data_IF_602056618253
#
_entry.id   IF_602056618253
#
_cell.length_a   1.000
_cell.length_b   1.000
_cell.length_c   1.000
_cell.angle_alpha   90.00
_cell.angle_beta   90.00
_cell.angle_gamma   90.00
#
_symmetry.space_group_name_H-M   'P 1'
#
loop_
_entity.id
_entity.type
_entity.pdbx_description
1 polymer ?
#
# COMPACT_ATOMS: atom_id res chain seq x y z
N UNK A 1 -23.82 82.38 12.73
CA UNK A 1 -24.64 81.77 11.68
C UNK A 1 -23.87 80.58 10.85
N UNK A 2 -23.77 79.01 11.53
CA UNK A 2 -23.04 78.25 10.82
C UNK A 2 -24.25 76.80 10.38
N UNK A 3 -23.68 76.95 9.12
CA UNK A 3 -24.27 75.98 7.56
C UNK A 3 -23.93 74.72 7.91
N UNK A 4 -24.16 73.73 8.42
CA UNK A 4 -24.21 72.17 8.54
C UNK A 4 -24.16 71.81 7.44
N UNK A 5 -23.20 71.03 6.95
CA UNK A 5 -22.92 70.03 4.84
C UNK A 5 -23.43 69.05 5.60
N UNK A 6 -24.10 68.42 5.60
CA UNK A 6 -24.50 66.60 5.42
C UNK A 6 -24.47 65.89 4.60
N UNK A 7 -22.95 65.64 4.48
CA UNK A 7 -22.28 64.56 3.36
C UNK A 7 -23.00 62.97 3.57
N UNK A 8 -23.61 62.88 2.69
CA UNK A 8 -24.66 61.41 2.72
C UNK A 8 -23.59 60.69 2.00
N UNK A 9 -23.19 59.22 2.96
CA UNK A 9 -22.04 58.99 2.72
C UNK A 9 -23.39 57.47 1.70
N UNK A 10 -23.20 57.16 0.41
CA UNK A 10 -24.09 56.23 -0.42
C UNK A 10 -23.22 55.00 0.12
N UNK A 11 -23.86 54.36 0.60
CA UNK A 11 -22.83 52.98 0.76
C UNK A 11 -23.76 51.83 -0.14
N UNK A 12 -23.15 51.89 -1.62
CA UNK A 12 -23.25 50.76 -2.70
C UNK A 12 -23.15 49.47 -1.73
N UNK A 13 -23.83 48.98 -1.09
CA UNK A 13 -23.73 47.36 -0.48
C UNK A 13 -23.22 46.26 -2.48
N UNK A 14 -22.40 46.44 -2.47
CA UNK A 14 -21.63 45.39 -3.71
C UNK A 14 -22.39 44.26 -2.97
N UNK A 15 -23.80 43.54 -3.67
CA UNK A 15 -23.87 42.27 -3.32
C UNK A 15 -22.46 41.13 -4.16
N UNK A 16 -21.65 40.94 -2.52
CA UNK A 16 -21.26 39.35 -2.49
C UNK A 16 -22.57 38.04 -3.16
N UNK A 17 -22.91 38.31 -3.97
CA UNK A 17 -24.10 36.99 -3.58
C UNK A 17 -23.82 37.00 -5.20
N UNK A 18 -22.79 35.44 -5.67
CA UNK A 18 -23.00 34.86 -7.12
C UNK A 18 -21.49 34.54 -7.49
N UNK A 19 -20.60 33.65 -6.41
CA UNK A 19 -19.44 32.90 -6.83
C UNK A 19 -20.73 31.52 -6.88
N UNK A 20 -20.42 30.72 -7.72
CA UNK A 20 -21.30 29.28 -7.76
C UNK A 20 -20.36 28.76 -6.58
N UNK A 21 -20.86 28.04 -5.97
CA UNK A 21 -20.14 27.43 -5.00
C UNK A 21 -19.82 26.39 -5.89
N UNK A 22 -18.91 25.81 -5.89
CA UNK A 22 -18.34 24.70 -6.58
C UNK A 22 -18.93 23.34 -6.27
N UNK A 23 -19.99 22.85 -7.18
CA UNK A 23 -20.53 22.08 -7.11
C UNK A 23 -19.90 20.54 -6.33
N UNK A 24 -19.95 20.14 -5.20
CA UNK A 24 -19.31 19.08 -5.23
C UNK A 24 -19.33 17.55 -6.47
N UNK A 25 -18.27 17.21 -6.43
CA UNK A 25 -17.45 16.23 -7.53
C UNK A 25 -18.71 15.12 -7.09
N UNK A 26 -19.27 13.98 -7.34
CA UNK A 26 -20.07 13.15 -7.25
C UNK A 26 -19.33 11.72 -7.43
N UNK A 27 -18.61 11.14 -6.80
CA UNK A 27 -17.59 10.06 -6.62
C UNK A 27 -18.13 8.51 -6.40
N UNK A 28 -17.45 7.96 -7.27
CA UNK A 28 -17.54 6.42 -6.90
C UNK A 28 -16.31 5.97 -6.40
N UNK A 29 -16.38 5.18 -5.04
CA UNK A 29 -15.24 4.94 -4.39
C UNK A 29 -14.69 2.96 -5.13
N UNK A 30 -13.96 2.92 -5.56
CA UNK A 30 -13.21 1.24 -5.03
C UNK A 30 -12.47 0.98 -4.79
N UNK A 31 -12.14 0.25 -3.40
CA UNK A 31 -11.27 -0.30 -2.74
C UNK A 31 -11.52 -1.36 -2.06
N UNK A 32 -10.50 -2.21 -1.31
CA UNK A 32 -10.87 -2.82 -0.91
C UNK A 32 -9.88 -3.02 0.99
N UNK A 33 -8.53 -2.86 0.33
CA UNK A 33 -7.40 -2.93 1.59
C UNK A 33 -7.48 -2.24 2.64
N UNK A 34 -6.92 -1.97 3.81
CA UNK A 34 -6.80 -0.94 4.79
C UNK A 34 -6.36 0.43 4.12
N UNK A 35 -5.32 -0.01 3.21
CA UNK A 35 -4.09 1.41 2.78
C UNK A 35 -5.14 2.20 1.97
N UNK A 36 -6.73 1.68 1.30
CA UNK A 36 -7.67 2.76 1.25
C UNK A 36 -8.56 3.46 1.85
N UNK A 37 -8.81 3.00 2.72
CA UNK A 37 -9.50 3.66 4.12
C UNK A 37 -9.04 4.85 4.20
N UNK A 38 -7.55 5.46 4.59
CA UNK A 38 -7.84 6.99 4.58
C UNK A 38 -8.42 7.91 3.51
N UNK A 39 -7.94 7.30 2.37
CA UNK A 39 -8.29 8.06 1.27
C UNK A 39 -10.39 8.07 0.84
N UNK A 40 -10.93 6.96 1.35
CA UNK A 40 -12.25 7.34 1.55
C UNK A 40 -12.47 8.43 2.54
N UNK A 41 -11.78 8.10 3.83
CA UNK A 41 -12.47 9.03 5.03
C UNK A 41 -12.33 10.51 4.49
N UNK A 42 -10.87 10.82 3.92
CA UNK A 42 -10.71 11.71 3.48
C UNK A 42 -11.42 12.87 2.01
N UNK A 43 -12.11 11.97 1.62
CA UNK A 43 -12.84 12.66 0.70
C UNK A 43 -14.24 12.75 1.19
N UNK A 44 -14.82 11.90 2.30
CA UNK A 44 -16.14 12.44 3.00
C UNK A 44 -15.77 13.19 3.68
N UNK A 45 -14.52 13.74 4.65
CA UNK A 45 -14.23 14.50 5.13
C UNK A 45 -14.04 16.29 4.69
N UNK A 46 -13.40 16.34 3.72
CA UNK A 46 -13.32 17.09 2.84
C UNK A 46 -14.81 17.89 1.72
N UNK A 47 -15.36 17.06 2.05
CA UNK A 47 -16.89 17.29 1.79
C UNK A 47 -17.22 16.70 -0.31
N UNK A 48 -16.32 15.98 -0.12
CA UNK A 48 -16.72 15.66 -1.84
C UNK A 48 -18.02 14.53 -1.43
N UNK A 49 -18.80 14.54 -2.17
CA UNK A 49 -20.29 13.65 -2.40
C UNK A 49 -19.68 11.78 -3.04
N UNK A 50 -19.21 11.27 -1.70
CA UNK A 50 -18.99 10.04 -2.53
C UNK A 50 -20.42 8.69 -2.29
N UNK A 51 -21.10 8.93 -3.80
CA UNK A 51 -22.43 8.21 -3.60
C UNK A 51 -22.50 6.96 -3.53
N UNK A 52 -21.26 6.32 -3.72
CA UNK A 52 -20.85 5.10 -3.83
C UNK A 52 -20.17 3.81 -4.04
N UNK A 53 -19.55 3.46 -2.57
CA UNK A 53 -18.36 2.78 -2.46
C UNK A 53 -18.64 1.22 -3.06
N UNK A 54 -17.30 0.91 -4.00
CA UNK A 54 -17.19 -0.81 -4.45
C UNK A 54 -16.30 -1.15 -3.37
N UNK A 55 -16.34 -2.67 -3.24
CA UNK A 55 -15.51 -3.44 -2.46
C UNK A 55 -15.66 -4.41 -2.89
N UNK A 56 -14.69 -5.73 -2.56
CA UNK A 56 -14.78 -6.74 -2.88
C UNK A 56 -15.75 -7.89 -1.98
N UNK A 57 -16.50 -9.27 -2.32
CA UNK A 57 -17.34 -9.25 -1.80
C UNK A 57 -16.00 -10.01 -0.18
N UNK A 58 -17.52 -10.12 0.75
CA UNK A 58 -16.30 -10.52 2.07
C UNK A 58 -16.14 -12.10 2.21
N UNK A 59 -14.94 -12.69 2.36
CA UNK A 59 -13.92 -13.51 2.65
C UNK A 59 -13.81 -14.33 3.98
N UNK A 60 -14.13 -15.58 3.83
CA UNK A 60 -13.65 -16.09 4.88
C UNK A 60 -12.07 -16.06 5.29
N UNK A 61 -12.22 -15.90 6.42
CA UNK A 61 -11.02 -15.37 7.11
C UNK A 61 -10.19 -16.30 8.58
N UNK A 62 -9.14 -16.31 8.71
CA UNK A 62 -8.77 -17.25 10.33
C UNK A 62 -9.34 -18.97 10.13
N UNK A 63 -9.15 -19.55 11.07
CA UNK A 63 -9.14 -20.73 11.57
C UNK A 63 -10.65 -21.37 11.84
N UNK A 64 -11.23 -20.41 11.78
CA UNK A 64 -12.52 -20.36 11.70
C UNK A 64 -13.86 -20.20 10.68
N UNK A 65 -13.03 -19.96 9.37
CA UNK A 65 -13.42 -19.54 8.15
C UNK A 65 -14.94 -18.33 8.41
N UNK A 66 -14.90 -17.56 9.13
CA UNK A 66 -15.86 -16.26 9.88
C UNK A 66 -15.68 -15.37 8.18
N UNK A 67 -16.97 -14.95 7.80
CA UNK A 67 -16.78 -13.88 6.53
C UNK A 67 -16.35 -12.93 7.51
N UNK A 68 -15.46 -12.07 7.30
CA UNK A 68 -14.88 -10.89 7.36
C UNK A 68 -15.26 -9.92 6.42
N UNK A 69 -15.85 -8.68 6.96
CA UNK A 69 -15.74 -7.52 6.05
C UNK A 69 -14.69 -7.19 5.94
N UNK A 70 -14.71 -6.17 4.43
CA UNK A 70 -13.48 -5.70 3.98
C UNK A 70 -12.72 -4.36 4.85
N UNK A 71 -11.45 -3.70 5.35
CA UNK A 71 -11.30 -2.27 5.98
C UNK A 71 -12.25 -1.20 5.14
N UNK A 72 -12.44 -1.42 3.79
CA UNK A 72 -13.52 -0.37 3.33
C UNK A 72 -14.93 -0.17 3.08
N UNK A 73 -15.36 -1.53 3.38
CA UNK A 73 -16.69 -1.97 3.60
C UNK A 73 -16.97 -1.21 5.59
N UNK A 74 -16.08 -1.93 6.31
CA UNK A 74 -16.40 -1.37 7.43
C UNK A 74 -16.27 0.58 7.83
N UNK A 75 -15.33 0.91 7.26
CA UNK A 75 -15.36 2.01 6.91
C UNK A 75 -16.47 2.98 5.96
N UNK A 76 -17.01 1.94 5.31
CA UNK A 76 -17.89 3.11 4.34
C UNK A 76 -19.60 2.66 5.18
N UNK A 77 -19.91 1.80 6.28
CA UNK A 77 -20.81 1.51 6.98
C UNK A 77 -21.06 2.31 8.09
N UNK A 78 -19.67 3.31 8.81
CA UNK A 78 -19.46 3.77 9.45
C UNK A 78 -19.34 5.37 9.50
N UNK A 79 -19.49 5.72 7.76
CA UNK A 79 -19.34 7.19 7.09
C UNK A 79 -20.92 6.83 6.58
N UNK A 80 -21.80 5.75 6.61
CA UNK A 80 -23.24 5.76 5.83
C UNK A 80 -23.13 6.54 4.43
N UNK A 81 -22.22 5.48 3.67
CA UNK A 81 -21.99 5.49 2.29
C UNK A 81 -22.64 4.33 1.84
N UNK A 82 -23.64 4.27 0.95
CA UNK A 82 -23.90 3.22 0.30
C UNK A 82 -22.85 2.41 -0.50
N UNK A 83 -22.68 0.77 0.00
CA UNK A 83 -21.74 -0.05 -0.74
C UNK A 83 -22.64 -1.46 -1.68
N UNK A 84 -21.62 -1.54 -2.65
CA UNK A 84 -21.75 -3.31 -3.47
C UNK A 84 -20.38 -3.40 -3.00
N UNK A 85 -20.82 -4.96 -3.52
CA UNK A 85 -19.52 -6.10 -3.57
C UNK A 85 -20.40 -6.93 -4.71
N UNK A 86 -19.88 -6.66 -6.03
CA UNK A 86 -20.14 -7.37 -7.29
C UNK A 86 -19.42 -8.63 -7.34
N UNK A 87 -19.35 -9.78 -7.35
CA UNK A 87 -18.79 -10.65 -7.43
C UNK A 87 -18.06 -10.70 -8.82
N UNK A 88 -18.72 -10.22 -9.95
CA UNK A 88 -17.67 -9.69 -11.66
C UNK A 88 -18.38 -8.31 -11.49
N UNK A 89 -17.62 -7.53 -12.50
CA UNK A 89 -17.43 -6.62 -12.73
C UNK A 89 -17.61 -6.79 -14.47
N UNK A 90 -17.21 -7.09 -14.83
CA UNK A 90 -16.86 -7.36 -16.49
C UNK A 90 -18.76 -7.02 -17.14
N UNK A 91 -19.28 -8.28 -16.81
CA UNK A 91 -20.38 -8.48 -17.47
C UNK A 91 -21.66 -8.73 -16.51
N UNK A 92 -21.40 -7.41 -15.28
CA UNK A 92 -22.75 -7.06 -14.56
C UNK A 92 -23.47 -6.12 -14.71
N UNK A 93 -24.75 -6.33 -15.51
CA UNK A 93 -25.76 -5.41 -15.76
C UNK A 93 -26.40 -4.60 -15.07
N UNK A 94 -26.71 -5.26 -13.48
CA UNK A 94 -27.28 -4.64 -12.41
C UNK A 94 -26.08 -3.32 -11.83
N UNK A 95 -25.15 -4.22 -11.94
CA UNK A 95 -24.02 -3.09 -11.42
C UNK A 95 -23.40 -1.92 -12.32
N UNK A 96 -23.56 -2.42 -13.56
CA UNK A 96 -23.23 -1.20 -14.50
C UNK A 96 -24.70 -0.13 -14.79
N UNK A 97 -25.51 -0.63 -14.47
CA UNK A 97 -26.56 0.14 -14.24
C UNK A 97 -26.38 1.12 -13.04
N UNK A 98 -26.82 0.22 -12.14
CA UNK A 98 -25.88 1.22 -10.83
C UNK A 98 -25.25 2.32 -10.48
N UNK A 99 -23.96 1.96 -11.62
CA UNK A 99 -23.28 2.97 -11.24
C UNK A 99 -22.95 4.39 -12.31
N UNK A 100 -23.97 3.86 -13.31
CA UNK A 100 -24.37 4.63 -14.80
C UNK A 100 -25.57 5.92 -14.18
N UNK A 101 -26.32 5.21 -13.19
CA UNK A 101 -27.45 6.22 -12.89
C UNK A 101 -26.83 7.24 -11.77
N UNK A 102 -25.66 6.41 -10.86
CA UNK A 102 -25.02 7.53 -9.89
C UNK A 102 -24.30 8.49 -10.67
N UNK A 103 -23.80 8.21 -12.08
CA UNK A 103 -23.44 9.38 -12.94
C UNK A 103 -22.08 10.16 -12.28
N UNK A 104 -21.16 9.55 -11.71
CA UNK A 104 -20.05 9.65 -10.86
C UNK A 104 -19.04 10.83 -12.12
N UNK A 105 -19.11 12.08 -11.55
CA UNK A 105 -17.66 12.62 -12.39
C UNK A 105 -16.35 11.94 -12.34
N UNK A 106 -15.49 11.26 -11.15
CA UNK A 106 -14.65 10.85 -11.50
C UNK A 106 -15.15 9.17 -10.47
N UNK A 107 -13.94 8.07 -10.87
CA UNK A 107 -14.10 7.20 -10.40
C UNK A 107 -12.79 6.93 -9.75
N UNK A 108 -12.39 6.62 -8.22
CA UNK A 108 -11.44 6.99 -7.38
C UNK A 108 -10.91 5.36 -7.28
N UNK A 109 -9.90 4.78 -7.31
CA UNK A 109 -9.72 3.29 -7.43
C UNK A 109 -8.23 3.57 -6.65
N UNK A 110 -8.43 2.62 -5.55
CA UNK A 110 -7.04 2.20 -4.26
C UNK A 110 -7.41 0.88 -3.83
N UNK A 111 -6.50 0.10 -4.56
CA UNK A 111 -6.41 -1.62 -4.16
C UNK A 111 -7.49 -2.06 -4.36
N UNK A 112 -8.26 -2.09 -5.22
CA UNK A 112 -9.70 -2.81 -5.36
C UNK A 112 -9.01 -4.00 -5.96
N UNK A 113 -7.66 -4.46 -6.59
CA UNK A 113 -7.79 -5.43 -6.34
C UNK A 113 -8.52 -6.41 -7.97
N UNK A 114 -9.42 -5.83 -8.86
CA UNK A 114 -9.44 -6.20 -9.72
C UNK A 114 -9.66 -5.35 -10.88
N UNK A 115 -9.82 -6.34 -12.26
CA UNK A 115 -9.30 -5.33 -13.87
C UNK A 115 -10.51 -4.43 -14.09
N UNK A 116 -10.31 -3.02 -14.02
CA UNK A 116 -11.71 -2.08 -14.39
C UNK A 116 -11.80 -2.34 -16.08
N UNK A 117 -13.26 -2.58 -15.91
CA UNK A 117 -13.77 -3.11 -17.50
C UNK A 117 -13.83 -1.61 -18.45
N UNK A 118 -13.47 -1.54 -19.68
CA UNK A 118 -13.35 -0.80 -20.47
C UNK A 118 -14.85 0.44 -20.52
N UNK A 119 -16.01 -0.21 -20.17
CA UNK A 119 -17.53 0.38 -20.15
C UNK A 119 -17.20 1.67 -18.80
N UNK A 120 -16.55 0.86 -17.37
CA UNK A 120 -16.72 1.59 -16.67
C UNK A 120 -15.11 2.62 -16.40
N UNK A 121 -13.98 2.60 -17.32
CA UNK A 121 -13.06 3.95 -17.93
C UNK A 121 -13.98 4.81 -18.65
N UNK A 122 -14.75 4.68 -19.46
CA UNK A 122 -15.43 5.34 -20.18
C UNK A 122 -16.65 6.12 -19.51
N UNK A 123 -16.73 5.85 -18.56
CA UNK A 123 -18.03 6.23 -17.37
C UNK A 123 -17.63 7.59 -16.91
N UNK A 124 -16.74 8.04 -16.17
CA UNK A 124 -16.69 8.95 -15.45
C UNK A 124 -15.87 10.32 -16.52
N UNK A 125 -16.56 11.46 -16.49
CA UNK A 125 -15.63 12.58 -17.45
C UNK A 125 -14.13 13.02 -17.05
N UNK A 126 -14.40 12.42 -15.68
CA UNK A 126 -12.89 13.37 -15.30
C UNK A 126 -11.89 12.27 -14.96
N UNK A 127 -12.86 10.79 -15.79
CA UNK A 127 -11.98 9.38 -15.57
C UNK A 127 -11.84 8.95 -14.09
N UNK A 128 -11.13 7.88 -14.34
CA UNK A 128 -10.96 6.61 -13.17
C UNK A 128 -9.18 7.13 -12.86
N UNK A 129 -9.61 7.51 -11.66
CA UNK A 129 -8.05 8.01 -11.01
C UNK A 129 -7.38 6.87 -9.74
N UNK A 130 -6.77 6.55 -10.13
CA UNK A 130 -5.46 5.27 -9.15
C UNK A 130 -5.05 6.03 -8.32
N UNK A 131 -4.74 5.41 -7.24
CA UNK A 131 -3.74 6.09 -6.11
C UNK A 131 -2.68 3.95 -6.30
N UNK A 132 -1.51 5.17 -6.48
CA UNK A 132 -0.53 3.69 -6.55
C UNK A 132 0.73 4.12 -5.65
N UNK A 133 1.19 3.01 -5.12
CA UNK A 133 1.51 3.05 -3.53
C UNK A 133 3.46 2.97 -3.72
N UNK A 134 3.76 3.85 -5.22
CA UNK A 134 4.75 3.88 -5.61
C UNK A 134 5.57 5.30 -6.67
N UNK A 135 6.13 5.85 -7.10
CA UNK A 135 6.63 6.66 -7.86
C UNK A 135 6.62 6.27 -9.34
N UNK A 136 5.64 6.15 -9.79
CA UNK A 136 5.52 5.41 -11.22
C UNK A 136 6.44 6.49 -12.24
N UNK A 137 7.02 5.82 -13.10
CA UNK A 137 6.57 4.54 -13.81
C UNK A 137 7.73 3.23 -12.89
N UNK A 138 8.41 3.42 -11.94
CA UNK A 138 9.27 2.36 -11.18
C UNK A 138 7.83 1.90 -10.27
N UNK A 139 8.08 0.63 -10.03
CA UNK A 139 7.12 -0.41 -9.16
C UNK A 139 5.75 -0.54 -9.59
N UNK A 140 5.34 -0.70 -10.92
CA UNK A 140 3.82 -1.23 -11.78
C UNK A 140 4.00 -2.51 -10.60
N UNK A 141 2.36 -2.35 -10.90
CA UNK A 141 1.84 -4.07 -10.39
C UNK A 141 1.75 -3.56 -9.01
N UNK A 142 1.44 -5.15 -8.35
CA UNK A 142 0.36 -5.38 -6.90
C UNK A 142 1.07 -5.15 -5.45
N UNK A 143 2.40 -4.81 -5.74
CA UNK A 143 3.28 -5.02 -4.35
C UNK A 143 4.06 -3.65 -4.40
N UNK A 144 4.00 -2.94 -4.61
CA UNK A 144 5.14 -1.93 -4.85
C UNK A 144 5.80 -1.45 -2.86
N UNK A 145 5.06 -1.26 -2.29
CA UNK A 145 5.73 -0.83 -1.50
C UNK A 145 6.73 -1.83 -0.61
N UNK A 146 5.96 -3.25 -0.32
CA UNK A 146 7.04 -4.89 -0.42
C UNK A 146 7.98 -4.90 -1.07
N UNK A 147 8.03 -4.19 -2.62
CA UNK A 147 9.39 -4.51 -3.42
C UNK A 147 9.94 -3.14 -3.27
N UNK A 148 9.75 -2.62 -3.15
CA UNK A 148 10.58 -0.66 -2.49
C UNK A 148 11.49 -1.38 -1.61
N UNK A 149 10.83 -1.54 -0.18
CA UNK A 149 11.73 -1.93 0.95
C UNK A 149 12.73 -3.25 0.73
N UNK A 150 12.07 -4.30 0.37
CA UNK A 150 13.49 -5.57 0.03
C UNK A 150 14.36 -5.48 -1.18
N UNK A 151 14.00 -4.63 -2.42
CA UNK A 151 15.09 -4.18 -3.04
C UNK A 151 16.30 -2.63 -2.31
N UNK A 152 15.72 -2.44 -1.13
CA UNK A 152 16.89 -1.10 -0.35
C UNK A 152 16.67 -0.12 -0.68
N UNK A 153 15.63 0.17 -1.26
CA UNK A 153 15.43 1.77 -1.66
C UNK A 153 15.48 2.30 -0.58
N UNK A 154 15.65 3.68 -0.58
CA UNK A 154 16.38 4.71 0.57
C UNK A 154 14.62 5.92 0.04
N UNK A 155 13.90 5.96 -1.02
CA UNK A 155 13.42 7.03 -1.35
C UNK A 155 11.96 5.95 -2.29
N UNK A 156 10.49 6.10 -1.52
CA UNK A 156 9.61 6.12 -2.38
C UNK A 156 8.55 7.17 -2.05
N UNK A 157 7.03 6.79 -2.47
CA UNK A 157 5.76 7.65 -2.95
C UNK A 157 4.82 7.12 -3.08
N UNK A 158 4.10 7.98 -3.45
CA UNK A 158 2.54 7.82 -4.21
C UNK A 158 2.09 8.72 -5.02
N UNK A 159 1.95 7.88 -6.48
CA UNK A 159 1.35 8.64 -7.44
C UNK A 159 -0.10 8.40 -7.59
N UNK A 160 -0.93 9.16 -7.93
CA UNK A 160 -2.45 9.61 -8.76
C UNK A 160 -1.95 9.61 -9.96
N UNK A 161 -3.28 8.94 -10.83
CA UNK A 161 -2.79 8.73 -12.36
C UNK A 161 -4.27 8.51 -13.21
N UNK A 162 -4.06 8.39 -14.28
CA UNK A 162 -5.22 8.17 -14.83
C UNK A 162 -5.19 6.74 -15.04
N UNK A 163 -6.29 5.57 -15.22
CA UNK A 163 -6.65 4.29 -15.07
C UNK A 163 -6.77 4.21 -16.72
N UNK A 164 -5.88 3.64 -17.31
CA UNK A 164 -5.70 2.85 -18.85
C UNK A 164 -6.80 1.45 -18.76
N UNK A 165 -5.94 0.97 -20.01
CA UNK A 165 -6.45 -0.98 -20.11
C UNK A 165 -4.77 -1.49 -19.67
N UNK A 166 -3.64 -0.70 -19.48
CA UNK A 166 -2.43 -1.03 -18.98
C UNK A 166 -2.35 -1.51 -17.60
N UNK A 167 -1.61 -2.17 -17.29
CA UNK A 167 -0.93 -1.98 -15.56
C UNK A 167 -0.28 -1.16 -14.97
N UNK A 168 -1.22 -0.15 -15.02
CA UNK A 168 -0.25 1.11 -14.18
C UNK A 168 0.49 1.82 -15.04
N UNK A 169 -0.11 1.36 -16.15
CA UNK A 169 0.57 2.72 -17.39
C UNK A 169 -0.41 3.86 -17.77
N UNK A 170 -1.07 4.36 -17.23
CA UNK A 170 -1.97 5.74 -17.34
C UNK A 170 -1.26 6.51 -16.87
N UNK A 171 -1.35 7.80 -17.63
CA UNK A 171 -0.48 9.22 -17.29
C UNK A 171 -0.87 9.40 -16.02
N UNK A 172 0.48 9.76 -15.57
CA UNK A 172 0.71 10.48 -13.89
C UNK A 172 -0.31 11.95 -13.86
N UNK A 173 -0.96 11.95 -12.54
CA UNK A 173 -1.57 13.17 -12.06
C UNK A 173 -0.57 14.32 -11.69
N UNK A 174 -0.16 13.26 -10.18
CA UNK A 174 0.43 13.73 -9.14
C UNK A 174 1.51 12.89 -8.38
N UNK A 175 2.43 13.26 -7.62
CA UNK A 175 3.35 12.47 -7.15
C UNK A 175 3.87 13.00 -5.77
N UNK A 176 4.11 12.32 -4.82
CA UNK A 176 4.89 12.72 -3.52
C UNK A 176 5.51 12.05 -2.78
N UNK A 177 7.14 12.12 -2.70
CA UNK A 177 7.72 11.22 -2.07
C UNK A 177 8.20 11.48 -0.92
N UNK A 178 8.21 10.12 -0.41
CA UNK A 178 8.81 10.52 1.00
C UNK A 178 10.10 9.22 1.15
N UNK A 179 10.99 9.11 2.35
CA UNK A 179 12.46 8.66 2.85
C UNK A 179 11.83 7.24 3.29
N UNK A 180 12.08 5.89 3.10
CA UNK A 180 12.06 4.92 3.86
C UNK A 180 13.15 4.48 4.70
N UNK A 181 12.64 4.51 5.80
CA UNK A 181 13.61 4.74 7.16
C UNK A 181 13.96 3.37 7.41
N UNK A 182 14.92 3.23 7.99
CA UNK A 182 15.80 1.81 8.15
C UNK A 182 15.05 0.97 9.11
N UNK A 183 14.06 1.28 10.02
CA UNK A 183 13.15 0.40 10.49
C UNK A 183 11.48 0.76 10.03
N UNK A 184 11.39 0.92 9.15
CA UNK A 184 9.86 0.92 8.20
C UNK A 184 9.89 -0.41 7.44
N UNK A 185 8.77 -1.31 8.07
CA UNK A 185 8.43 -2.49 7.28
C UNK A 185 7.25 -2.43 6.22
N UNK A 186 6.87 -3.34 5.41
CA UNK A 186 5.67 -2.65 4.35
C UNK A 186 4.73 -2.66 5.19
N UNK A 187 3.98 -2.85 6.48
CA UNK A 187 2.82 -2.42 7.16
C UNK A 187 3.65 -0.40 7.42
N UNK A 188 4.26 -0.77 8.19
CA UNK A 188 4.75 1.16 8.73
C UNK A 188 4.30 1.91 7.48
N UNK A 189 5.12 1.42 6.07
CA UNK A 189 5.52 2.39 5.16
C UNK A 189 4.08 2.51 4.38
N UNK A 190 3.39 1.59 4.21
CA UNK A 190 1.69 1.40 3.95
C UNK A 190 1.04 2.28 4.66
N UNK A 191 1.01 2.37 5.83
CA UNK A 191 0.36 3.58 6.67
C UNK A 191 0.48 4.73 6.54
N UNK A 192 2.20 5.17 6.52
CA UNK A 192 2.98 6.79 6.18
C UNK A 192 2.13 6.91 4.67
N UNK A 193 2.10 6.07 3.19
CA UNK A 193 1.70 6.25 2.41
C UNK A 193 0.34 6.33 2.15
N UNK A 194 -0.43 5.88 2.74
CA UNK A 194 -1.90 5.83 2.68
C UNK A 194 -2.51 6.46 3.35
N UNK A 195 -1.34 7.61 4.23
CA UNK A 195 -1.95 9.08 4.87
C UNK A 195 -2.20 9.87 3.95
N UNK A 196 -0.60 10.38 3.02
CA UNK A 196 -0.01 11.53 2.26
C UNK A 196 -0.81 10.82 0.85
N UNK A 197 -1.27 9.96 0.46
CA UNK A 197 -1.86 9.36 -0.83
C UNK A 197 -3.76 9.90 -0.53
N UNK A 198 -3.65 9.97 0.49
CA UNK A 198 -5.58 10.49 1.13
C UNK A 198 -5.44 12.19 0.48
N UNK A 199 -4.48 13.13 1.30
CA UNK A 199 -4.15 14.32 0.67
C UNK A 199 -3.64 14.59 -0.36
N UNK A 200 -3.22 13.78 -1.56
CA UNK A 200 -3.12 13.99 -3.01
C UNK A 200 -3.81 13.41 -3.57
N UNK A 201 -4.95 13.07 -3.06
CA UNK A 201 -6.41 12.22 -3.92
C UNK A 201 -7.05 13.49 -4.08
N UNK A 202 -6.85 14.18 -2.82
CA UNK A 202 -8.19 15.57 -2.67
C UNK A 202 -7.34 16.47 -3.85
N UNK A 203 -6.17 16.87 -3.82
CA UNK A 203 -5.30 17.67 -4.48
C UNK A 203 -5.36 17.17 -5.64
N UNK A 204 -5.55 16.46 -6.29
CA UNK A 204 -5.93 15.88 -7.68
C UNK A 204 -7.22 16.14 -8.39
N UNK A 205 -8.00 15.89 -7.32
CA UNK A 205 -9.28 15.94 -7.65
C UNK A 205 -9.79 17.55 -7.80
N UNK A 206 -9.44 18.66 -6.72
CA UNK A 206 -9.29 20.20 -6.83
C UNK A 206 -8.50 20.41 -8.20
N UNK A 207 -7.99 20.09 -8.52
CA UNK A 207 -7.05 20.19 -9.49
C UNK A 207 -7.53 20.08 -10.95
N UNK A 208 -8.08 18.70 -10.89
CA UNK A 208 -9.17 18.55 -12.03
C UNK A 208 -10.38 19.01 -12.49
N UNK A 209 -10.71 19.53 -11.48
CA UNK A 209 -12.37 20.12 -11.24
C UNK A 209 -11.95 21.52 -11.55
N UNK A 210 -10.97 22.23 -11.42
CA UNK A 210 -10.44 23.93 -11.21
C UNK A 210 -10.02 23.61 -13.04
N UNK A 211 -9.22 22.71 -14.03
CA UNK A 211 -9.22 22.67 -15.13
C UNK A 211 -7.08 22.62 -14.76
N UNK A 212 -6.66 22.84 -14.03
CA UNK A 212 -5.40 23.14 -13.26
C UNK A 212 -4.60 21.73 -14.04
N UNK A 213 -4.84 21.07 -13.55
CA UNK A 213 -4.03 19.41 -13.81
C UNK A 213 -3.67 19.43 -14.92
N UNK A 214 -2.49 19.32 -15.10
CA UNK A 214 -1.72 18.56 -16.11
C UNK A 214 -0.97 17.23 -16.20
N UNK A 215 -1.93 16.04 -16.88
CA UNK A 215 -1.24 14.73 -17.08
C UNK A 215 -0.33 14.42 -17.80
N UNK A 216 0.93 13.81 -17.07
CA UNK A 216 1.86 13.37 -17.44
C UNK A 216 2.13 12.27 -18.12
N UNK A 217 2.46 11.54 -19.15
CA UNK A 217 2.81 10.26 -19.69
C UNK A 217 3.93 9.88 -19.21
N UNK A 218 3.78 8.66 -18.69
CA UNK A 218 5.08 7.55 -18.35
C UNK A 218 6.26 7.16 -19.10
N UNK A 219 7.47 7.86 -18.58
CA UNK A 219 8.50 7.06 -19.57
C UNK A 219 8.68 5.34 -18.99
N UNK A 220 7.75 4.74 -19.97
CA UNK A 220 7.98 3.78 -19.93
C UNK A 220 9.50 2.75 -20.10
N UNK A 221 10.68 3.50 -20.46
CA UNK A 221 12.00 2.79 -20.31
C UNK A 221 12.25 2.81 -18.93
N UNK A 222 12.06 3.21 -18.08
CA UNK A 222 12.34 3.78 -16.74
C UNK A 222 11.00 2.55 -15.68
N UNK A 223 10.37 2.13 -16.84
CA UNK A 223 9.09 0.92 -15.59
C UNK A 223 9.98 0.02 -15.11
N UNK A 224 9.99 -0.01 -13.68
CA UNK A 224 9.83 -1.51 -13.64
C UNK A 224 8.66 -2.22 -12.52
N UNK A 225 9.33 -3.19 -12.44
CA UNK A 225 7.92 -4.04 -12.23
C UNK A 225 7.58 -4.82 -10.82
N UNK A 226 6.64 -4.76 -9.93
CA UNK A 226 6.26 -5.02 -8.88
C UNK A 226 5.35 -6.25 -8.42
N UNK A 227 5.60 -7.66 -8.78
CA UNK A 227 4.25 -8.26 -8.94
C UNK A 227 3.59 -8.95 -7.84
N UNK A 228 2.80 -9.30 -7.90
CA UNK A 228 2.35 -10.29 -6.79
C UNK A 228 3.05 -10.65 -5.68
N UNK A 229 3.48 -10.93 -4.58
CA UNK A 229 4.06 -12.05 -3.75
C UNK A 229 3.37 -13.15 -3.68
N UNK A 230 4.39 -14.38 -3.73
CA UNK A 230 3.84 -15.87 -3.33
C UNK A 230 4.43 -16.31 -2.37
N UNK A 231 4.20 -16.92 -1.61
CA UNK A 231 5.37 -17.76 -0.60
C UNK A 231 6.61 -17.67 -0.42
N UNK A 232 7.14 -18.10 -1.95
CA UNK A 232 8.73 -18.61 -2.37
C UNK A 232 9.36 -17.17 -1.69
N UNK A 233 8.72 -16.06 -2.44
CA UNK A 233 9.22 -14.87 -2.18
C UNK A 233 9.79 -14.80 -0.60
N UNK A 234 9.46 -15.14 0.54
CA UNK A 234 9.84 -15.04 1.86
C UNK A 234 10.67 -16.09 1.91
N UNK A 235 11.25 -17.17 1.05
CA UNK A 235 12.44 -17.55 1.38
C UNK A 235 13.65 -16.89 1.46
N UNK A 236 14.26 -17.37 2.82
CA UNK A 236 15.40 -16.40 2.76
C UNK A 236 16.48 -16.97 2.04
N UNK A 237 17.48 -16.40 1.29
CA UNK A 237 18.24 -16.90 0.75
C UNK A 237 19.88 -16.34 1.18
N UNK A 238 20.85 -16.87 1.86
CA UNK A 238 21.84 -16.08 2.15
C UNK A 238 22.52 -16.02 1.74
N UNK A 239 22.81 -16.69 0.66
CA UNK A 239 24.00 -15.93 -0.27
C UNK A 239 24.34 -14.47 -0.52
N UNK A 240 22.65 -13.66 -0.33
CA UNK A 240 22.83 -12.22 -0.40
C UNK A 240 23.43 -11.25 0.54
N UNK A 241 23.84 -10.56 0.87
CA UNK A 241 24.65 -10.04 1.95
C UNK A 241 23.54 -9.42 3.04
N UNK A 242 24.03 -9.59 3.98
CA UNK A 242 23.09 -9.11 4.95
C UNK A 242 22.11 -7.57 5.24
N UNK A 243 22.31 -6.87 4.42
CA UNK A 243 21.37 -5.99 4.15
C UNK A 243 20.23 -6.08 3.13
N UNK A 244 20.85 -6.65 2.17
CA UNK A 244 19.84 -7.55 1.48
C UNK A 244 18.93 -8.71 2.19
N UNK A 245 18.98 -9.49 2.73
CA UNK A 245 18.11 -10.10 4.05
C UNK A 245 17.47 -9.18 4.67
N UNK A 246 17.85 -8.24 5.49
CA UNK A 246 17.03 -7.39 6.53
C UNK A 246 15.98 -6.40 5.75
N UNK A 247 16.09 -6.20 4.63
CA UNK A 247 15.34 -5.75 3.36
C UNK A 247 14.30 -6.42 3.25
N UNK A 248 14.57 -7.27 2.70
CA UNK A 248 13.73 -8.54 1.95
C UNK A 248 12.98 -8.82 3.64
N UNK A 249 13.18 -9.04 4.90
CA UNK A 249 12.46 -9.53 6.09
C UNK A 249 11.22 -8.10 6.42
N UNK A 250 11.73 -6.71 6.73
CA UNK A 250 11.44 -5.85 7.02
C UNK A 250 10.22 -5.60 5.61
N UNK A 251 10.47 -5.74 4.62
CA UNK A 251 9.71 -6.03 3.16
C UNK A 251 8.35 -6.97 3.56
N UNK A 252 8.51 -8.11 3.66
CA UNK A 252 7.88 -9.04 3.38
C UNK A 252 7.51 -9.75 4.92
N UNK A 253 7.34 -8.75 5.65
CA UNK A 253 6.75 -8.52 6.96
C UNK A 253 5.22 -8.06 6.25
N UNK A 254 4.16 -8.13 7.57
CA UNK A 254 3.85 -9.83 7.63
C UNK A 254 3.62 -11.05 6.75
N UNK A 255 3.60 -11.19 5.54
CA UNK A 255 3.31 -11.63 4.46
C UNK A 255 3.97 -11.00 3.16
N UNK A 256 5.01 -12.27 2.27
CA UNK A 256 4.70 -13.84 2.90
C UNK A 256 5.67 -13.78 3.95
N UNK A 257 6.16 -13.11 4.50
CA UNK A 257 7.12 -13.39 5.57
C UNK A 257 8.47 -13.51 5.34
N UNK A 258 9.92 -13.68 6.33
CA UNK A 258 10.74 -14.20 5.95
C UNK A 258 11.27 -15.75 6.45
N UNK A 259 11.54 -16.31 6.19
CA UNK A 259 11.56 -17.90 6.74
C UNK A 259 12.88 -18.60 5.89
N UNK A 260 13.48 -19.66 6.88
CA UNK A 260 14.17 -20.78 6.00
C UNK A 260 14.20 -21.97 7.10
N UNK A 261 15.37 -22.77 6.92
CA UNK A 261 15.00 -24.21 7.44
C UNK A 261 16.20 -23.85 8.50
N UNK A 262 15.63 -25.11 9.64
CA UNK A 262 16.57 -25.54 10.90
C UNK A 262 16.45 -27.05 11.12
N UNK A 263 16.88 -27.99 11.04
CA UNK A 263 16.93 -29.06 11.13
C UNK A 263 15.98 -29.66 10.32
N UNK A 264 15.55 -29.52 9.03
CA UNK A 264 14.64 -29.61 8.50
C UNK A 264 13.22 -29.14 8.43
N UNK A 265 13.47 -28.22 9.98
CA UNK A 265 11.70 -27.30 9.60
C UNK A 265 11.65 -26.38 9.89
N UNK A 266 11.07 -25.48 9.26
CA UNK A 266 10.51 -24.24 8.59
C UNK A 266 10.84 -23.45 10.21
N UNK A 267 11.83 -22.48 9.90
CA UNK A 267 12.01 -21.32 10.82
C UNK A 267 11.79 -19.89 10.16
N UNK A 268 10.87 -19.52 10.85
CA UNK A 268 9.92 -17.92 10.76
C UNK A 268 11.11 -17.16 11.18
N UNK A 269 11.60 -16.25 10.83
CA UNK A 269 12.63 -15.05 10.94
C UNK A 269 11.35 -13.58 11.14
N UNK A 270 11.23 -13.43 12.09
CA UNK A 270 10.40 -12.27 12.79
C UNK A 270 11.35 -10.63 13.02
N UNK A 271 12.45 -11.09 13.34
CA UNK A 271 13.51 -9.98 13.67
C UNK A 271 14.99 -10.00 13.91
N UNK A 272 15.47 -9.38 13.17
CA UNK A 272 17.14 -9.30 12.83
C UNK A 272 17.70 -7.54 12.91
N UNK A 273 18.70 -8.00 13.13
CA UNK A 273 20.10 -6.68 13.23
C UNK A 273 21.21 -6.99 12.20
N UNK A 274 21.92 -6.10 11.43
CA UNK A 274 23.03 -6.23 11.00
C UNK A 274 23.87 -6.39 11.99
N UNK A 275 25.13 -7.42 11.54
CA UNK A 275 25.76 -7.59 12.53
C UNK A 275 27.68 -7.47 12.23
N UNK A 276 28.43 -6.83 12.76
CA UNK A 276 30.02 -6.42 12.62
C UNK A 276 30.64 -8.65 13.04
N UNK A 277 30.14 -9.05 12.22
CA UNK A 277 30.99 -10.43 12.11
C UNK A 277 31.05 -10.87 10.63
N UNK A 278 32.16 -11.81 10.28
CA UNK A 278 32.75 -12.38 9.31
C UNK A 278 32.04 -13.77 9.35
N UNK A 279 30.90 -14.45 8.49
CA UNK A 279 30.61 -15.44 8.48
C UNK A 279 30.41 -16.19 7.37
N UNK A 280 30.15 -17.60 7.00
CA UNK A 280 30.26 -17.91 6.09
C UNK A 280 28.33 -17.84 5.72
N UNK A 281 27.93 -17.97 4.25
CA UNK A 281 26.41 -17.61 4.33
C UNK A 281 25.47 -19.13 4.66
N UNK A 282 24.97 -19.06 5.35
CA UNK A 282 24.00 -19.75 5.94
C UNK A 282 24.62 -20.52 6.98
N UNK A 283 25.81 -20.09 7.79
CA UNK A 283 26.79 -20.78 8.59
C UNK A 283 25.60 -19.60 9.99
N UNK A 284 25.22 -20.47 11.16
CA UNK A 284 25.22 -20.23 12.50
C UNK A 284 26.00 -20.49 13.55
N UNK A 285 25.98 -19.08 14.28
CA UNK A 285 26.93 -19.03 15.22
C UNK A 285 26.13 -18.78 16.40
N UNK A 286 26.58 -19.08 17.71
CA UNK A 286 26.21 -18.60 18.88
C UNK A 286 27.19 -18.48 19.68
N UNK A 287 27.33 -17.10 20.45
CA UNK A 287 28.32 -15.95 20.93
C UNK A 287 27.38 -15.48 22.50
N UNK A 288 27.20 -16.44 23.44
CA UNK A 288 26.65 -16.14 24.32
C UNK A 288 25.28 -16.42 24.56
N UNK A 289 24.02 -15.32 24.64
CA UNK A 289 23.39 -15.57 24.41
C UNK A 289 22.48 -14.65 22.90
N UNK A 290 23.67 -14.73 22.02
CA UNK A 290 22.99 -13.74 20.85
C UNK A 290 23.47 -15.15 19.70
N UNK A 291 22.13 -14.87 18.85
CA UNK A 291 22.45 -15.97 17.64
C UNK A 291 22.84 -15.40 16.27
N UNK A 292 24.04 -15.58 15.72
CA UNK A 292 24.10 -14.96 14.33
C UNK A 292 24.55 -16.10 13.11
N UNK A 293 23.54 -15.27 12.06
CA UNK A 293 23.35 -16.07 10.53
C UNK A 293 24.39 -15.38 10.02
N UNK A 294 25.37 -16.06 9.16
CA UNK A 294 26.28 -15.78 7.82
C UNK A 294 25.43 -15.35 7.01
N UNK A 295 25.76 -14.29 6.10
CA UNK A 295 25.25 -14.01 4.94
C UNK A 295 26.31 -13.72 3.45
N UNK A 296 26.06 -13.55 2.43
CA UNK A 296 26.91 -12.88 1.38
C UNK A 296 28.04 -11.99 1.76
N UNK A 297 29.28 -12.66 1.13
CA UNK A 297 30.35 -11.38 1.06
C UNK A 297 30.88 -11.39 2.14
N UNK A 298 30.72 -12.46 3.71
CA UNK A 298 31.06 -12.74 4.54
C UNK A 298 30.71 -11.61 5.67
N UNK A 299 29.26 -10.97 5.44
CA UNK A 299 28.41 -10.57 5.95
C UNK A 299 27.85 -11.68 7.12
N UNK A 300 26.87 -10.71 8.07
CA UNK A 300 25.80 -11.49 8.77
C UNK A 300 24.93 -10.40 9.77
N UNK A 301 23.58 -11.49 9.90
CA UNK A 301 22.96 -10.39 10.82
C UNK A 301 23.31 -11.38 11.75
N UNK A 302 22.04 -10.71 13.24
CA UNK A 302 21.97 -10.97 14.48
C UNK A 302 20.30 -11.43 14.34
N UNK A 303 20.09 -12.38 14.47
CA UNK A 303 18.81 -12.73 14.43
C UNK A 303 18.31 -12.83 16.36
N UNK A 304 17.29 -11.78 16.52
CA UNK A 304 16.46 -11.40 17.74
C UNK A 304 15.31 -12.47 17.67
N UNK A 305 14.22 -12.56 17.06
CA UNK A 305 13.18 -13.05 17.41
C UNK A 305 13.04 -14.32 15.84
N UNK A 306 12.12 -15.77 16.32
CA UNK A 306 12.47 -16.70 15.95
C UNK A 306 11.44 -17.60 16.51
N UNK A 307 10.78 -18.22 14.86
CA UNK A 307 9.47 -18.73 14.78
C UNK A 307 9.73 -20.33 14.54
N UNK A 308 10.31 -21.48 15.56
CA UNK A 308 10.69 -22.94 14.64
C UNK A 308 8.63 -23.58 14.47
N UNK A 309 8.95 -23.96 13.38
CA UNK A 309 7.52 -24.53 12.92
C UNK A 309 7.01 -25.19 14.13
N UNK A 310 5.11 -25.18 14.54
CA UNK A 310 4.82 -26.11 15.55
C UNK A 310 5.01 -25.28 16.74
N UNK A 311 6.01 -24.46 17.05
CA UNK A 311 6.09 -23.93 18.14
C UNK A 311 5.92 -22.13 18.33
N UNK A 312 5.65 -21.43 19.55
CA UNK A 312 5.78 -20.45 19.21
C UNK A 312 6.76 -19.00 18.90
N UNK A 313 6.38 -18.00 18.71
CA UNK A 313 7.71 -17.12 19.03
C UNK A 313 8.39 -16.80 19.81
N UNK A 314 9.71 -16.93 19.77
CA UNK A 314 10.45 -16.62 21.02
C UNK A 314 11.62 -16.03 21.00
N UNK A 315 12.35 -15.15 21.37
CA UNK A 315 13.66 -14.34 21.48
C UNK A 315 14.92 -15.54 21.25
N UNK A 316 15.57 -15.26 20.38
CA UNK A 316 17.12 -16.13 20.16
C UNK A 316 17.63 -16.41 21.13
N UNK A 317 17.86 -16.03 22.25
CA UNK A 317 18.15 -16.51 23.57
C UNK A 317 17.86 -18.02 24.13
N UNK A 318 16.51 -17.48 24.03
CA UNK A 318 15.05 -18.75 24.63
C UNK A 318 15.60 -19.72 23.56
N UNK A 319 15.65 -19.70 22.41
CA UNK A 319 16.03 -20.52 20.68
C UNK A 319 17.09 -21.25 21.29
N UNK A 320 18.60 -20.63 21.13
CA UNK A 320 19.47 -20.91 21.91
C UNK A 320 19.42 -21.81 23.24
N UNK A 321 18.71 -21.92 24.53
CA UNK A 321 18.73 -22.46 25.49
C UNK A 321 17.85 -24.29 24.94
N UNK A 322 16.76 -23.68 24.17
CA UNK A 322 16.12 -24.88 23.91
C UNK A 322 16.42 -25.94 22.75
N UNK A 323 17.16 -25.33 22.00
CA UNK A 323 17.47 -25.93 20.85
C UNK A 323 18.95 -26.42 20.55
N UNK A 324 19.93 -25.66 21.04
CA UNK A 324 21.14 -25.66 21.21
C UNK A 324 22.09 -25.84 19.87
N UNK A 325 22.19 -24.83 19.17
CA UNK A 325 22.37 -24.76 17.67
C UNK A 325 23.67 -25.11 18.09
N UNK A 326 24.34 -26.31 17.22
CA UNK A 326 26.01 -26.63 17.06
C UNK A 326 27.17 -25.55 16.05
N UNK A 327 28.53 -25.61 16.64
CA UNK A 327 28.98 -24.73 15.45
C UNK A 327 29.15 -25.47 13.87
N UNK A 328 29.49 -24.90 13.35
CA UNK A 328 29.21 -25.22 12.09
C UNK A 328 27.77 -26.08 11.41
N UNK A 329 26.60 -25.59 12.02
CA UNK A 329 25.27 -25.60 11.73
C UNK A 329 25.20 -24.59 10.58
N UNK A 330 23.63 -25.00 9.87
CA UNK A 330 23.71 -23.87 9.09
C UNK A 330 22.18 -23.93 8.75
N UNK A 331 21.60 -22.23 8.18
CA UNK A 331 20.45 -22.17 7.72
C UNK A 331 20.01 -22.95 6.51
N UNK A 332 18.97 -23.44 5.83
CA UNK A 332 18.72 -23.04 4.89
C UNK A 332 18.84 -24.29 3.66
N UNK A 333 19.27 -25.82 4.08
CA UNK A 333 19.31 -26.61 3.53
C UNK A 333 17.62 -27.39 3.46
N UNK A 334 17.33 -26.92 2.02
CA UNK A 334 16.28 -27.28 1.55
C UNK A 334 16.69 -28.93 1.42
N UNK A 335 15.92 -30.00 1.13
CA UNK A 335 15.64 -30.76 0.66
C UNK A 335 15.29 -31.17 -0.23
N UNK A 336 15.70 -30.91 -1.55
CA UNK A 336 14.79 -30.95 -2.83
C UNK A 336 14.49 -32.08 -3.54
N UNK A 337 13.73 -33.09 -2.45
CA UNK A 337 13.21 -34.20 -2.59
C UNK A 337 12.25 -34.67 -2.11
N UNK A 338 11.55 -33.10 -2.07
CA UNK A 338 9.82 -33.40 -1.25
C UNK A 338 9.02 -32.21 -1.88
#
# INVERSE_FOLDING_TARGET
>A
MLSAATSRFNCSIIRLLDCPVPQSLNLAFCGTPRFAVPTLVRLVETGFAVGLVVTQPDRPKGRGLELVASPVKQSALRLGVPIVQPETIKNNTDFRAQLSDLKPDAIIVVGYGRIIPQWMLDLPPLGNINLHASLLPKYRGAAPIQWAIARGESITGVTTMKIDSGLDTGDILLQQEIPIAADDTAETLAAKLAAIGADLIVTTLQGLQGGTMRPRKQDSSKATLAPILRKEDGRMDFSHKAGEILNRLRGFQPWPGAYSQFRGKNLQLWQAALADRALSPSELRVEGDRLFAGCGERTAIELLDLQLEGKKRTAASDFIRGYRPLPGERLGIWDETK
#
